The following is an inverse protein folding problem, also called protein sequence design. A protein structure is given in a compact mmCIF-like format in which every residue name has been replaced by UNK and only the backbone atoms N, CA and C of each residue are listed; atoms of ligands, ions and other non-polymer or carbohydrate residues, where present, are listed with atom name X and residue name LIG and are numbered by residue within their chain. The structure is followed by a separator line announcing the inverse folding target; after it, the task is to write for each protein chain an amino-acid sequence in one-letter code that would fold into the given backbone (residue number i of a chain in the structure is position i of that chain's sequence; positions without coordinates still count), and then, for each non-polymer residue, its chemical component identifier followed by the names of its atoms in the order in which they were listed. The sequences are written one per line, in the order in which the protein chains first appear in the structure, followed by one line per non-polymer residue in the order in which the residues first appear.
data_IF_386186846038
#
_entry.id   IF_386186846038
#
_cell.length_a   1.000
_cell.length_b   1.000
_cell.length_c   1.000
_cell.angle_alpha   90.00
_cell.angle_beta   90.00
_cell.angle_gamma   90.00
#
_symmetry.space_group_name_H-M   'P 1'
#
loop_
_entity.id
_entity.type
_entity.pdbx_description
1 polymer ?
#
# COMPACT_ATOMS: atom_id res chain seq x y z
N UNK A 1 -29.11 7.01 9.79
CA UNK A 1 -27.78 6.38 10.72
C UNK A 1 -26.93 5.41 9.80
N UNK A 2 -25.85 5.75 9.18
CA UNK A 2 -25.41 4.86 7.92
C UNK A 2 -24.19 4.22 9.42
N UNK A 3 -24.57 2.51 9.04
CA UNK A 3 -23.93 1.60 10.02
C UNK A 3 -22.63 1.65 9.27
N UNK A 4 -21.05 2.36 10.25
CA UNK A 4 -20.33 2.32 9.54
C UNK A 4 -19.79 0.64 9.83
N UNK A 5 -19.82 0.10 9.13
CA UNK A 5 -19.17 -1.32 8.70
C UNK A 5 -17.28 -0.91 9.25
N UNK A 6 -17.37 -1.22 10.64
CA UNK A 6 -15.76 -1.59 10.81
C UNK A 6 -14.90 -2.74 10.05
N UNK A 7 -14.88 -2.20 9.23
CA UNK A 7 -13.61 -3.32 7.86
C UNK A 7 -12.40 -2.68 8.39
N UNK A 8 -11.25 -3.83 8.76
CA UNK A 8 -10.10 -3.77 8.76
C UNK A 8 -9.38 -3.02 8.18
N UNK A 9 -9.17 -1.13 8.85
CA UNK A 9 -8.41 -0.24 8.21
C UNK A 9 -7.23 -0.43 7.95
N UNK A 10 -5.97 0.12 7.10
CA UNK A 10 -4.44 0.13 7.64
C UNK A 10 -3.91 0.77 6.51
N UNK A 11 -2.93 1.51 6.85
CA UNK A 11 -2.02 2.77 6.57
C UNK A 11 -0.79 2.13 6.12
N UNK A 12 -0.39 2.32 5.17
CA UNK A 12 1.39 2.34 5.12
C UNK A 12 2.36 3.79 4.53
N UNK A 13 2.68 4.36 5.82
CA UNK A 13 3.83 5.72 5.33
C UNK A 13 4.91 5.63 5.46
N UNK A 14 5.99 6.16 4.36
CA UNK A 14 7.45 6.02 5.07
C UNK A 14 7.78 7.15 5.75
N UNK A 15 8.98 6.78 6.78
CA UNK A 15 9.16 7.60 7.77
C UNK A 15 10.56 8.44 6.96
N UNK A 16 11.32 9.20 7.61
CA UNK A 16 12.66 10.18 7.11
C UNK A 16 13.49 9.40 7.27
N UNK A 17 13.32 8.11 8.18
CA UNK A 17 15.00 6.94 7.82
C UNK A 17 14.32 6.09 6.84
N UNK A 18 13.60 6.01 6.11
CA UNK A 18 13.12 5.06 4.99
C UNK A 18 12.46 3.85 5.19
N UNK A 19 12.41 3.97 6.55
CA UNK A 19 11.39 2.88 6.83
C UNK A 19 10.19 2.99 6.18
N UNK A 20 9.46 1.67 6.33
CA UNK A 20 8.06 2.22 6.41
C UNK A 20 7.27 1.59 7.31
N UNK A 21 6.70 1.89 8.08
CA UNK A 21 5.19 1.34 8.85
C UNK A 21 3.88 1.33 8.63
N UNK A 22 3.85 0.20 8.98
CA UNK A 22 2.31 -0.04 8.45
C UNK A 22 1.55 -0.37 9.71
N UNK A 23 0.37 0.61 9.59
CA UNK A 23 -0.39 0.66 11.18
C UNK A 23 -1.97 0.54 10.55
N UNK A 24 -2.94 -0.19 11.80
CA UNK A 24 -4.24 -0.99 11.00
C UNK A 24 -4.74 -0.45 12.45
N UNK A 25 -6.28 -0.56 12.15
CA UNK A 25 -7.24 0.16 13.35
C UNK A 25 -7.79 -1.64 13.41
N UNK A 26 -8.55 -1.18 14.49
CA UNK A 26 -9.43 -2.04 15.39
C UNK A 26 -8.18 -2.95 16.11
N UNK A 27 -8.49 -3.90 17.58
CA UNK A 27 -7.89 -4.34 18.18
C UNK A 27 -7.99 -5.82 17.56
N UNK A 28 -7.00 -5.98 16.86
CA UNK A 28 -7.20 -7.66 16.51
C UNK A 28 -5.85 -8.76 17.18
N UNK A 29 -6.45 -9.66 17.74
CA UNK A 29 -5.27 -10.50 18.64
C UNK A 29 -3.93 -10.62 17.46
N UNK A 30 -4.29 -11.05 16.37
CA UNK A 30 -3.01 -11.75 15.86
C UNK A 30 -3.40 -10.92 14.34
N UNK A 31 -2.33 -10.30 13.13
CA UNK A 31 -2.57 -10.08 12.06
C UNK A 31 -1.11 -10.21 11.52
N UNK A 32 -1.64 -11.23 10.75
CA UNK A 32 -0.24 -11.76 9.51
C UNK A 32 -0.02 -10.62 8.66
N UNK A 33 0.79 -10.20 7.90
CA UNK A 33 1.17 -9.10 7.36
C UNK A 33 2.24 -10.24 5.68
N UNK A 34 1.38 -10.09 5.21
CA UNK A 34 2.08 -10.29 3.37
C UNK A 34 2.48 -9.34 2.58
N UNK A 35 3.80 -9.67 1.87
CA UNK A 35 3.39 -8.35 0.71
C UNK A 35 4.07 -9.33 -0.70
N UNK A 36 3.82 -8.39 -1.66
CA UNK A 36 4.15 -8.13 -3.07
C UNK A 36 4.49 -7.22 -4.23
N UNK A 37 5.09 -7.35 -5.25
CA UNK A 37 5.37 -6.43 -6.28
C UNK A 37 4.00 -6.34 -6.96
N UNK A 38 2.89 -7.43 -6.67
CA UNK A 38 1.82 -7.33 -7.07
C UNK A 38 0.36 -6.70 -6.27
N UNK A 39 -0.12 -5.88 -6.66
CA UNK A 39 -1.54 -5.42 -5.93
C UNK A 39 -2.78 -6.80 -5.48
N UNK A 40 -2.44 -8.10 -6.54
CA UNK A 40 -3.70 -8.86 -6.70
C UNK A 40 -2.78 -10.30 -6.06
N UNK A 41 -4.21 -10.81 -5.68
CA UNK A 41 -3.55 -12.59 -5.25
C UNK A 41 -2.17 -12.33 -4.17
N UNK A 42 -2.11 -11.50 -3.16
CA UNK A 42 -0.75 -11.21 -2.21
C UNK A 42 -0.82 -12.39 -1.50
N UNK A 43 -2.14 -13.01 -0.91
CA UNK A 43 -2.14 -14.27 0.35
C UNK A 43 -1.55 -15.55 -0.31
N UNK A 44 -1.19 -15.91 -1.64
CA UNK A 44 -1.56 -16.55 -2.59
C UNK A 44 0.09 -16.68 -3.20
N UNK A 45 0.37 -15.59 -3.82
CA UNK A 45 1.78 -15.25 -4.35
C UNK A 45 2.59 -14.68 -4.13
N UNK A 46 2.38 -13.84 -2.68
CA UNK A 46 3.45 -13.24 -1.81
C UNK A 46 4.03 -13.68 -0.95
N UNK A 47 5.13 -13.31 0.10
CA UNK A 47 5.07 -13.55 1.29
C UNK A 47 5.03 -12.96 2.11
N UNK A 48 4.82 -13.77 3.39
CA UNK A 48 4.18 -13.75 4.66
C UNK A 48 6.32 -13.01 5.04
N UNK A 49 5.36 -11.60 5.84
CA UNK A 49 6.34 -10.66 6.18
C UNK A 49 6.46 -10.99 7.66
N UNK A 50 5.83 -10.86 8.04
CA UNK A 50 5.49 -11.01 9.55
C UNK A 50 4.02 -11.88 10.27
N UNK A 51 4.26 -11.99 11.83
CA UNK A 51 2.86 -12.16 12.17
C UNK A 51 2.92 -11.40 13.49
N UNK A 52 2.17 -10.30 13.60
CA UNK A 52 2.10 -9.85 14.74
C UNK A 52 0.72 -9.72 15.69
N UNK A 53 1.17 -10.17 17.12
CA UNK A 53 0.30 -10.25 18.20
C UNK A 53 -0.26 -9.02 19.29
N UNK A 54 -1.51 -8.89 19.36
CA UNK A 54 -1.48 -7.20 20.11
C UNK A 54 -1.07 -6.17 20.03
N UNK A 55 -0.22 -6.08 18.98
CA UNK A 55 0.19 -4.65 18.41
C UNK A 55 -0.93 -4.13 16.99
N UNK A 56 -0.93 -3.19 17.30
CA UNK A 56 -1.93 -1.71 15.86
C UNK A 56 -0.53 -1.52 14.93
N UNK A 57 1.01 -1.80 14.86
CA UNK A 57 2.02 -1.38 14.00
C UNK A 57 2.88 -2.23 13.39
N UNK A 58 3.61 -2.20 12.34
CA UNK A 58 4.61 -3.09 12.06
C UNK A 58 5.20 -1.78 11.32
N UNK A 59 6.40 -1.49 11.50
CA UNK A 59 7.91 -1.30 10.87
C UNK A 59 8.79 -2.32 10.26
N UNK A 60 8.94 -2.02 8.69
CA UNK A 60 10.19 -2.41 7.70
C UNK A 60 11.43 -1.52 7.83
N UNK A 61 12.11 -1.93 8.05
CA UNK A 61 13.37 -1.60 8.18
C UNK A 61 14.14 -2.01 6.40
N UNK A 62 13.91 -3.14 5.86
CA UNK A 62 14.79 -3.36 4.60
C UNK A 62 13.88 -3.64 3.70
N UNK A 63 12.84 -3.07 2.78
CA UNK A 63 11.96 -3.64 2.18
C UNK A 63 13.06 -2.98 0.86
N UNK A 64 13.05 -3.82 -0.54
CA UNK A 64 13.92 -2.95 -1.55
C UNK A 64 13.20 -1.78 -2.72
N UNK A 65 13.91 -0.59 -2.24
CA UNK A 65 13.18 0.78 -2.94
C UNK A 65 12.95 0.28 -4.95
N UNK A 66 13.26 -0.42 -4.95
CA UNK A 66 13.23 -0.63 -6.32
C UNK A 66 12.01 -0.62 -7.32
N UNK A 67 11.23 -1.60 -6.52
CA UNK A 67 9.55 -2.15 -6.34
C UNK A 67 8.82 -1.37 -5.78
N UNK A 68 7.52 -1.00 -6.18
CA UNK A 68 6.51 -0.90 -5.32
C UNK A 68 6.12 -2.20 -4.44
N UNK A 69 6.23 -2.08 -3.00
CA UNK A 69 5.27 -2.82 -2.25
C UNK A 69 3.87 -3.23 -1.97
N UNK A 70 3.15 -3.90 -2.11
CA UNK A 70 1.25 -4.21 -1.58
C UNK A 70 1.34 -5.05 -0.74
N UNK A 71 1.32 -4.59 0.19
CA UNK A 71 0.96 -5.20 1.67
C UNK A 71 -0.35 -5.53 2.15
N UNK A 72 -0.39 -7.30 2.81
CA UNK A 72 -1.96 -7.84 2.78
C UNK A 72 -1.75 -8.20 4.38
N UNK A 73 -2.63 -7.41 5.20
CA UNK A 73 -2.68 -7.52 6.71
C UNK A 73 -4.04 -8.62 6.48
N UNK A 74 -3.90 -9.66 7.20
CA UNK A 74 -4.97 -10.95 7.28
C UNK A 74 -5.15 -11.26 8.93
N UNK A 75 -5.72 -10.51 9.77
CA UNK A 75 -6.45 -10.66 10.96
C UNK A 75 -6.69 -11.68 11.42
N UNK A 76 -6.68 -12.43 12.25
CA UNK A 76 -7.30 -13.63 13.48
C UNK A 76 -8.84 -13.70 13.06
N UNK A 77 -9.36 -12.72 13.04
CA UNK A 77 -10.88 -12.48 12.86
C UNK A 77 -11.68 -12.41 11.63
N UNK A 78 -10.97 -13.01 10.75
CA UNK A 78 -11.41 -13.23 9.44
C UNK A 78 -11.39 -11.88 8.10
N UNK A 79 -11.07 -10.97 9.18
CA UNK A 79 -10.76 -9.39 8.28
C UNK A 79 -9.69 -9.49 7.65
N UNK A 80 -9.69 -8.85 6.40
CA UNK A 80 -7.96 -8.52 5.85
C UNK A 80 -8.41 -7.41 4.67
N UNK A 81 -7.27 -6.69 4.96
CA UNK A 81 -6.87 -5.40 3.72
C UNK A 81 -5.58 -5.37 3.30
N UNK A 82 -5.81 -4.86 2.10
CA UNK A 82 -4.55 -4.77 1.49
C UNK A 82 -4.33 -2.99 0.94
N UNK A 83 -2.88 -2.55 1.85
CA UNK A 83 -2.59 -1.55 1.80
C UNK A 83 -1.18 -1.58 1.15
N UNK A 84 -0.91 -0.31 0.52
CA UNK A 84 0.25 0.49 0.16
C UNK A 84 0.59 1.47 0.39
N UNK A 85 1.99 2.58 0.78
CA UNK A 85 2.48 3.69 0.31
C UNK A 85 1.54 4.27 -0.68
N UNK A 86 0.55 5.31 -0.09
CA UNK A 86 -0.13 6.18 -1.30
C UNK A 86 0.91 7.59 -1.89
N UNK A 87 1.72 8.06 -1.33
CA UNK A 87 2.45 9.04 -1.78
C UNK A 87 3.89 8.13 -2.61
N UNK A 88 4.24 8.03 -3.51
CA UNK A 88 5.27 7.07 -4.43
C UNK A 88 6.22 7.94 -4.07
N UNK A 89 7.36 7.43 -3.25
CA UNK A 89 8.58 8.06 -3.47
C UNK A 89 9.80 8.62 -4.71
N UNK A 90 9.08 9.25 -5.56
CA UNK A 90 9.36 9.71 -7.11
C UNK A 90 9.95 11.08 -6.06
N UNK A 91 11.24 11.20 -7.06
CA UNK A 91 12.56 12.30 -7.16
C UNK A 91 11.95 13.51 -7.60
N UNK A 92 11.45 13.43 -9.28
CA UNK A 92 11.05 14.35 -10.21
C UNK A 92 9.63 14.65 -10.12
N UNK A 93 8.37 13.79 -9.32
CA UNK A 93 7.34 14.06 -9.33
C UNK A 93 6.53 14.61 -8.07
N UNK A 94 5.84 15.86 -7.95
CA UNK A 94 5.10 16.45 -7.02
C UNK A 94 4.02 15.97 -6.78
N UNK A 95 3.56 15.51 -5.06
CA UNK A 95 2.48 14.77 -5.20
C UNK A 95 1.79 13.25 -5.82
N UNK A 96 2.70 12.80 -6.29
CA UNK A 96 2.16 11.47 -7.04
C UNK A 96 1.45 10.99 -6.36
N UNK A 97 0.07 9.84 -6.17
CA UNK A 97 -0.45 9.31 -5.63
C UNK A 97 -0.98 8.40 -6.29
N UNK A 98 -0.82 7.20 -5.49
CA UNK A 98 -2.29 5.96 -6.12
C UNK A 98 -3.60 6.06 -5.24
N UNK A 99 -4.47 5.69 -5.99
CA UNK A 99 -5.53 6.21 -5.18
C UNK A 99 -6.53 4.76 -4.64
N UNK A 100 -5.49 3.76 -4.40
CA UNK A 100 -6.09 2.86 -4.01
C UNK A 100 -6.63 2.63 -2.81
N UNK A 101 -7.25 1.77 -2.31
CA UNK A 101 -7.97 1.66 -1.15
C UNK A 101 -9.04 2.52 -0.77
N UNK A 102 -9.30 3.47 -1.55
CA UNK A 102 -10.24 4.55 -1.39
C UNK A 102 -11.80 3.68 -1.31
N UNK A 103 -12.94 3.81 -0.47
CA UNK A 103 -13.92 3.32 -0.54
C UNK A 103 -15.11 4.21 -1.63
N UNK A 104 -15.52 3.65 -2.11
CA UNK A 104 -16.74 4.11 -3.09
C UNK A 104 -18.44 4.42 -2.30
N UNK A 105 -19.05 4.92 -2.72
CA UNK A 105 -20.39 5.33 -2.36
C UNK A 105 -20.93 3.77 -2.36
N UNK A 106 -20.76 3.11 -3.08
CA UNK A 106 -21.36 1.80 -3.17
C UNK A 106 -20.70 0.65 -2.03
N UNK A 107 -19.90 1.06 -0.98
CA UNK A 107 -18.97 0.17 -0.32
C UNK A 107 -18.12 -0.46 -1.06
N UNK A 108 -17.78 -0.63 -2.30
CA UNK A 108 -16.48 -0.97 -3.42
C UNK A 108 -15.06 -0.07 -3.11
N UNK A 109 -14.07 -0.88 -2.98
CA UNK A 109 -12.84 -0.07 -2.67
C UNK A 109 -11.87 -0.51 -4.40
N UNK A 110 -11.43 1.12 -4.27
CA UNK A 110 -10.54 1.14 -5.82
C UNK A 110 -9.18 0.16 -5.32
N UNK A 111 -9.25 -0.28 -6.83
CA UNK A 111 -8.28 -1.43 -6.28
C UNK A 111 -6.57 -0.75 -6.52
N UNK A 112 -5.73 -1.17 -5.79
CA UNK A 112 -4.53 -0.06 -5.56
C UNK A 112 -3.76 -0.71 -7.17
N UNK A 113 -2.65 0.00 -7.26
CA UNK A 113 -1.68 0.25 -8.61
C UNK A 113 -2.79 0.23 -10.19
N UNK A 114 -3.80 0.87 -10.32
CA UNK A 114 -4.83 1.13 -11.20
C UNK A 114 -5.27 2.39 -11.69
N UNK A 115 -4.88 3.31 -10.61
CA UNK A 115 -5.75 5.13 -10.52
C UNK A 115 -4.81 5.32 -10.14
N UNK A 116 -3.83 6.47 -10.44
CA UNK A 116 -3.03 7.57 -10.25
C UNK A 116 -3.34 9.09 -10.49
N UNK A 117 -2.63 10.09 -9.44
CA UNK A 117 -2.78 11.41 -9.97
C UNK A 117 -1.49 12.09 -9.36
N UNK A 118 -1.06 13.36 -9.82
CA UNK A 118 -0.15 13.77 -9.78
C UNK A 118 -0.28 15.26 -10.20
N UNK A 119 0.18 16.36 -9.54
CA UNK A 119 0.31 18.03 -9.79
C UNK A 119 0.99 18.02 -10.86
N UNK A 120 2.25 17.13 -11.11
CA UNK A 120 3.42 17.99 -12.27
C UNK A 120 3.87 16.39 -12.84
N UNK A 121 4.10 16.05 -13.89
CA UNK A 121 4.97 15.28 -14.40
C UNK A 121 6.44 15.20 -15.19
N UNK A 122 5.78 16.79 -15.74
CA UNK A 122 7.58 17.52 -16.28
C UNK A 122 8.85 17.04 -15.40
N UNK A 123 8.81 17.16 -14.65
CA UNK A 123 10.48 16.80 -14.02
C UNK A 123 10.67 15.08 -13.17
N UNK A 124 10.29 14.12 -14.10
CA UNK A 124 10.59 12.67 -13.49
C UNK A 124 11.44 12.07 -13.87
N UNK A 125 12.48 12.02 -13.14
CA UNK A 125 13.83 11.37 -13.95
C UNK A 125 13.66 10.12 -14.62
N UNK A 126 14.76 9.03 -15.09
CA UNK A 126 15.50 8.28 -15.39
C UNK A 126 14.71 7.01 -14.19
N UNK A 127 15.39 7.22 -13.36
CA UNK A 127 15.06 6.42 -11.59
C UNK A 127 13.30 6.53 -11.49
N UNK A 128 12.80 7.60 -11.91
CA UNK A 128 11.28 7.95 -11.61
C UNK A 128 10.74 6.38 -12.79
N UNK A 129 10.79 7.19 -13.87
CA UNK A 129 10.29 5.83 -15.03
C UNK A 129 10.32 5.12 -14.75
N UNK A 130 11.36 4.54 -15.03
CA UNK A 130 11.85 2.80 -14.27
C UNK A 130 10.94 2.26 -13.11
N UNK A 131 10.94 3.21 -12.31
CA UNK A 131 9.66 2.58 -10.83
C UNK A 131 8.67 2.47 -11.41
N UNK A 132 8.19 3.55 -11.96
CA UNK A 132 7.16 3.58 -12.34
C UNK A 132 6.64 2.57 -13.63
N UNK A 133 7.71 2.44 -14.11
CA UNK A 133 7.23 0.67 -15.36
C UNK A 133 7.34 -0.15 -14.60
N UNK A 134 8.35 -0.64 -14.18
CA UNK A 134 8.18 -1.53 -12.90
C UNK A 134 6.54 -1.95 -12.24
N UNK A 135 6.20 -0.86 -12.03
CA UNK A 135 4.86 -0.96 -10.99
C UNK A 135 3.36 -0.96 -12.12
N UNK A 136 4.06 -1.17 -13.24
CA UNK A 136 3.33 -1.85 -14.14
C UNK A 136 2.41 -0.47 -15.17
N UNK A 137 2.41 0.96 -15.27
CA UNK A 137 2.24 1.91 -15.31
C UNK A 137 2.85 2.35 -16.87
N UNK A 138 2.27 2.72 -18.02
CA UNK A 138 2.54 3.32 -18.78
C UNK A 138 2.81 4.33 -18.95
N UNK A 139 4.00 4.97 -18.81
CA UNK A 139 3.30 6.51 -19.37
C UNK A 139 3.31 6.89 -20.82
N UNK A 140 2.17 7.47 -20.81
CA UNK A 140 1.99 8.24 -22.56
C UNK A 140 2.23 9.35 -22.38
N UNK A 141 3.51 9.83 -23.27
CA UNK A 141 3.97 11.36 -23.77
C UNK A 141 3.87 11.62 -25.46
#
# INVERSE_FOLDING_TARGET
MEQQRNWLQATVERNEDHTLQIKWENNIEEVRIYWSTSPEHIEETGELLATVNGESSYTIENLSSTERPYFRLVGSNGQAVTAAERRLPLQGAFNFRDMGGYETTEGRKVKWGKLYRSEELAGLTEWDIDYLQKSGLKLIG
#
